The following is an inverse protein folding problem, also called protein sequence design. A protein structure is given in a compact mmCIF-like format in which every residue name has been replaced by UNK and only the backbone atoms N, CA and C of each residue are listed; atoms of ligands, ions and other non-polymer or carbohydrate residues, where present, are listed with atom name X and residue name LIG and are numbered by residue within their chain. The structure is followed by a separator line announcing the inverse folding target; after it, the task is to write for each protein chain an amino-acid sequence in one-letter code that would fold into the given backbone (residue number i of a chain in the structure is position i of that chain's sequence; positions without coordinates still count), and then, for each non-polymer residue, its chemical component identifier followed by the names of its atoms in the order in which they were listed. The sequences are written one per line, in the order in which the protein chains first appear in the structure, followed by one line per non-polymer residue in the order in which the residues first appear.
data_IF_127033369192
#
_entry.id   IF_127033369192
#
_cell.length_a   1.000
_cell.length_b   1.000
_cell.length_c   1.000
_cell.angle_alpha   90.00
_cell.angle_beta   90.00
_cell.angle_gamma   90.00
#
_symmetry.space_group_name_H-M   'P 1'
#
loop_
_entity.id
_entity.type
_entity.pdbx_description
1 polymer ?
#
# COMPACT_ATOMS: atom_id res chain seq x y z
N UNK A 1 -32.58 -27.19 -10.90
CA UNK A 1 -33.73 -28.24 -11.39
C UNK A 1 -34.87 -28.62 -10.59
N UNK A 2 -34.55 -29.26 -9.57
CA UNK A 2 -35.65 -29.82 -8.37
C UNK A 2 -36.34 -28.81 -8.02
N UNK A 3 -36.11 -27.33 -7.78
CA UNK A 3 -37.14 -26.23 -7.45
C UNK A 3 -37.76 -25.14 -8.64
N UNK A 4 -37.61 -25.74 -9.97
CA UNK A 4 -37.13 -24.36 -10.86
C UNK A 4 -36.65 -23.27 -10.47
N UNK A 5 -35.68 -22.92 -9.93
CA UNK A 5 -35.03 -21.64 -10.07
C UNK A 5 -33.94 -21.50 -10.80
N UNK A 6 -33.91 -20.29 -11.38
CA UNK A 6 -33.24 -20.27 -12.38
C UNK A 6 -31.62 -20.09 -12.10
N UNK A 7 -30.61 -20.25 -12.54
CA UNK A 7 -29.09 -20.21 -12.14
C UNK A 7 -28.34 -20.10 -13.29
N UNK A 8 -27.78 -18.97 -12.64
CA UNK A 8 -26.52 -18.64 -13.87
C UNK A 8 -25.20 -18.82 -13.64
N UNK A 9 -24.77 -20.12 -14.45
CA UNK A 9 -23.46 -20.66 -13.83
C UNK A 9 -22.13 -19.16 -14.66
N UNK A 10 -21.28 -19.18 -13.85
CA UNK A 10 -20.13 -18.60 -13.84
C UNK A 10 -19.12 -18.62 -12.50
N UNK A 11 -17.85 -18.06 -12.57
CA UNK A 11 -16.75 -18.40 -11.40
C UNK A 11 -17.59 -17.42 -10.22
N UNK A 12 -17.51 -17.77 -9.27
CA UNK A 12 -18.18 -17.11 -7.81
C UNK A 12 -16.93 -15.93 -7.70
N UNK A 13 -17.84 -15.00 -7.17
CA UNK A 13 -16.94 -13.81 -7.00
C UNK A 13 -17.59 -12.73 -5.91
N UNK A 14 -16.56 -12.47 -4.82
CA UNK A 14 -17.41 -11.19 -3.57
C UNK A 14 -16.66 -9.96 -3.74
N UNK A 15 -17.89 -9.13 -4.06
CA UNK A 15 -17.32 -8.27 -4.53
C UNK A 15 -17.84 -6.67 -3.76
N UNK A 16 -16.92 -5.95 -3.76
CA UNK A 16 -16.95 -4.52 -2.52
C UNK A 16 -16.58 -3.42 -3.29
N UNK A 17 -16.89 -2.03 -3.15
CA UNK A 17 -15.91 -1.27 -3.57
C UNK A 17 -14.72 -0.95 -3.32
N UNK A 18 -13.98 -1.82 -2.29
CA UNK A 18 -12.25 -1.73 -1.82
C UNK A 18 -11.94 -3.13 -3.04
N UNK A 19 -12.68 -4.11 -3.07
CA UNK A 19 -11.43 -5.12 -3.69
C UNK A 19 -12.77 -5.92 -4.08
N UNK A 20 -12.09 -6.77 -4.91
CA UNK A 20 -13.14 -8.12 -5.69
C UNK A 20 -12.71 -9.69 -5.89
N UNK A 21 -12.70 -10.21 -4.90
CA UNK A 21 -12.47 -11.60 -5.11
C UNK A 21 -12.60 -12.34 -6.38
N UNK A 22 -12.09 -13.31 -7.28
CA UNK A 22 -12.38 -13.94 -8.29
C UNK A 22 -11.83 -15.54 -8.09
N UNK A 23 -13.26 -16.49 -8.12
CA UNK A 23 -12.89 -18.15 -8.22
C UNK A 23 -12.72 -18.48 -6.89
N UNK A 24 -13.08 -18.05 -5.81
CA UNK A 24 -12.99 -18.55 -4.36
C UNK A 24 -13.47 -20.25 -4.01
N UNK A 25 -12.73 -21.12 -3.97
CA UNK A 25 -12.96 -22.38 -4.18
C UNK A 25 -12.87 -22.47 -5.44
N UNK A 26 -13.15 -22.15 -6.58
CA UNK A 26 -13.18 -22.67 -8.07
C UNK A 26 -11.79 -22.84 -8.80
N UNK A 27 -10.88 -21.98 -8.48
CA UNK A 27 -9.67 -22.31 -8.83
C UNK A 27 -8.96 -23.68 -8.63
N UNK A 28 -9.42 -24.30 -9.63
CA UNK A 28 -9.27 -25.96 -9.31
C UNK A 28 -7.85 -26.70 -9.59
N UNK A 29 -6.90 -26.13 -10.26
CA UNK A 29 -5.39 -25.75 -10.54
C UNK A 29 -4.43 -24.66 -10.95
N UNK A 30 -2.79 -25.08 -10.43
CA UNK A 30 -2.13 -24.17 -10.73
C UNK A 30 -2.61 -23.64 -12.15
N UNK A 31 -2.38 -24.30 -13.19
CA UNK A 31 -2.34 -23.46 -14.44
C UNK A 31 -3.40 -23.36 -15.03
N UNK A 32 -4.38 -23.25 -13.95
CA UNK A 32 -6.19 -22.31 -14.67
C UNK A 32 -5.43 -21.05 -15.16
N UNK A 33 -5.98 -21.03 -15.75
CA UNK A 33 -6.40 -18.87 -16.36
C UNK A 33 -7.32 -18.50 -15.63
N UNK A 34 -7.23 -17.53 -14.99
CA UNK A 34 -8.67 -16.78 -15.12
C UNK A 34 -9.03 -15.88 -16.58
N UNK A 35 -10.05 -16.37 -16.86
CA UNK A 35 -10.73 -15.30 -18.27
C UNK A 35 -10.41 -13.95 -18.23
N UNK A 36 -9.58 -13.68 -19.53
CA UNK A 36 -10.14 -11.95 -18.78
C UNK A 36 -11.02 -11.31 -18.74
N UNK A 37 -11.80 -11.95 -19.47
CA UNK A 37 -13.52 -11.59 -19.24
C UNK A 37 -14.56 -11.19 -17.94
N UNK A 38 -13.54 -12.09 -16.93
CA UNK A 38 -13.93 -12.46 -15.35
C UNK A 38 -13.54 -10.85 -14.58
N UNK A 39 -12.70 -10.11 -15.20
CA UNK A 39 -12.09 -9.18 -14.84
C UNK A 39 -12.75 -8.04 -15.21
N UNK A 40 -13.45 -6.95 -14.05
CA UNK A 40 -14.60 -6.17 -14.41
C UNK A 40 -13.70 -4.82 -14.09
N UNK A 41 -12.94 -4.29 -13.05
CA UNK A 41 -11.83 -3.46 -13.68
C UNK A 41 -10.67 -3.26 -14.36
N UNK A 42 -9.99 -4.80 -13.91
CA UNK A 42 -8.37 -4.46 -14.25
C UNK A 42 -8.48 -5.08 -16.27
N UNK A 43 -7.72 -4.08 -16.78
CA UNK A 43 -7.37 -4.32 -17.98
C UNK A 43 -5.94 -4.94 -17.97
N UNK A 44 -5.73 -6.26 -19.13
CA UNK A 44 -4.45 -6.40 -19.42
C UNK A 44 -3.35 -5.45 -19.70
N UNK A 45 -2.18 -5.66 -19.65
CA UNK A 45 -1.46 -4.13 -20.32
C UNK A 45 -1.80 -4.18 -22.12
N UNK A 46 -1.85 -5.34 -22.28
CA UNK A 46 -1.86 -5.46 -24.18
C UNK A 46 -3.71 -4.47 -24.36
N UNK A 47 -4.22 -4.68 -23.19
CA UNK A 47 -5.86 -4.22 -23.93
C UNK A 47 -6.28 -2.48 -23.02
N UNK A 48 -4.60 -2.22 -22.13
CA UNK A 48 -4.86 -1.03 -21.20
C UNK A 48 -4.68 0.36 -22.07
N UNK A 49 -5.09 1.04 -21.39
CA UNK A 49 -4.94 3.02 -21.98
C UNK A 49 -3.60 2.76 -22.82
N UNK A 50 -3.25 3.15 -24.15
CA UNK A 50 -1.84 2.96 -24.53
C UNK A 50 -1.48 4.77 -24.40
N UNK A 51 -2.21 5.47 -23.73
CA UNK A 51 -1.83 6.89 -23.17
C UNK A 51 -1.51 6.84 -21.42
N UNK A 52 -0.51 7.68 -21.14
CA UNK A 52 -0.27 7.98 -19.46
C UNK A 52 -1.62 8.48 -19.32
N UNK A 53 -2.02 8.47 -18.03
CA UNK A 53 -3.01 9.78 -17.66
C UNK A 53 -3.01 10.71 -16.10
N UNK A 54 -2.69 11.29 -16.22
CA UNK A 54 -2.05 12.25 -15.07
C UNK A 54 -3.48 12.59 -14.39
N UNK A 55 -3.37 12.40 -13.06
CA UNK A 55 -4.16 12.30 -12.09
C UNK A 55 -3.24 13.23 -10.56
N UNK A 56 -4.53 14.17 -9.96
CA UNK A 56 -3.94 14.66 -8.59
C UNK A 56 -4.58 14.32 -7.54
N UNK A 57 -4.09 13.93 -6.78
CA UNK A 57 -4.65 13.37 -5.11
C UNK A 57 -4.15 13.87 -4.22
N UNK A 58 -4.71 13.87 -3.20
CA UNK A 58 -4.31 14.93 -1.91
C UNK A 58 -4.69 13.44 -0.47
N UNK A 59 -3.99 14.23 0.46
CA UNK A 59 -4.25 13.18 1.48
C UNK A 59 -4.30 14.50 2.51
N UNK A 60 -5.06 13.91 4.12
CA UNK A 60 -4.61 14.28 5.23
C UNK A 60 -5.24 13.52 5.98
N UNK A 61 -3.80 13.85 7.29
CA UNK A 61 -3.93 12.72 8.29
C UNK A 61 -4.31 10.92 7.84
N UNK A 62 -3.45 11.05 6.69
CA UNK A 62 -3.54 9.55 6.09
C UNK A 62 -4.68 9.37 5.10
N UNK A 63 -5.69 10.25 4.91
CA UNK A 63 -7.00 9.87 4.13
C UNK A 63 -6.76 10.47 3.00
N UNK A 64 -7.14 9.94 1.90
CA UNK A 64 -7.38 10.45 0.56
C UNK A 64 -8.83 11.64 0.48
N UNK A 65 -8.41 12.83 0.46
CA UNK A 65 -9.87 14.02 0.65
C UNK A 65 -9.77 14.91 -0.56
N UNK A 66 -9.09 14.76 -1.59
CA UNK A 66 -9.31 14.92 -2.87
C UNK A 66 -8.71 14.13 -4.02
N UNK A 67 -9.36 14.05 -5.13
CA UNK A 67 -9.01 13.61 -6.78
C UNK A 67 -9.64 13.88 -7.80
N UNK A 68 -9.15 14.57 -8.56
CA UNK A 68 -9.78 14.82 -9.43
C UNK A 68 -10.78 15.67 -10.19
N UNK A 69 -10.70 16.49 -8.78
CA UNK A 69 -11.78 17.22 -8.66
C UNK A 69 -13.15 16.84 -7.49
N UNK A 70 -12.95 15.06 -6.89
CA UNK A 70 -13.46 14.95 -6.83
C UNK A 70 -13.20 14.50 -4.77
N UNK A 71 -14.33 15.01 -3.94
CA UNK A 71 -13.85 15.12 -2.56
C UNK A 71 -14.51 14.35 -1.80
N UNK A 72 -15.44 13.26 -2.41
CA UNK A 72 -16.32 12.26 -1.25
C UNK A 72 -15.26 10.81 -1.03
N UNK A 73 -14.96 10.50 -0.30
CA UNK A 73 -13.79 9.08 -0.05
C UNK A 73 -14.41 7.92 -0.74
N UNK A 74 -15.52 7.53 -1.13
CA UNK A 74 -16.40 6.70 -1.75
C UNK A 74 -16.16 6.65 -2.68
N UNK A 75 -16.40 7.91 -3.36
CA UNK A 75 -16.24 8.20 -4.84
C UNK A 75 -15.36 8.46 -5.84
N UNK A 76 -14.12 9.01 -4.97
CA UNK A 76 -12.73 8.72 -4.93
C UNK A 76 -12.01 7.08 -5.30
N UNK A 77 -12.39 6.33 -4.18
CA UNK A 77 -12.42 4.70 -4.30
C UNK A 77 -13.13 4.16 -6.07
N UNK A 78 -14.02 4.42 -5.99
CA UNK A 78 -14.69 4.24 -6.94
C UNK A 78 -14.19 4.98 -8.43
N UNK A 79 -13.71 6.14 -8.70
CA UNK A 79 -12.86 6.55 -9.60
C UNK A 79 -11.68 5.89 -9.77
N UNK A 80 -10.83 5.74 -8.65
CA UNK A 80 -9.55 4.80 -8.98
C UNK A 80 -9.32 3.57 -9.08
N UNK A 81 -10.84 2.90 -8.63
CA UNK A 81 -11.12 1.48 -9.62
C UNK A 81 -11.15 1.49 -10.86
N UNK A 82 -11.85 2.23 -11.48
CA UNK A 82 -12.13 2.90 -12.64
C UNK A 82 -10.84 2.61 -13.70
N UNK A 83 -10.09 4.12 -13.36
CA UNK A 83 -8.98 5.05 -13.59
C UNK A 83 -8.03 3.99 -13.34
N UNK A 84 -7.55 3.42 -12.43
CA UNK A 84 -6.41 2.47 -12.26
C UNK A 84 -6.85 0.91 -12.69
N UNK A 85 -7.70 0.35 -12.86
CA UNK A 85 -8.13 -0.69 -13.73
C UNK A 85 -7.59 -0.56 -15.01
N UNK A 86 -8.17 0.89 -16.07
CA UNK A 86 -8.23 1.10 -17.56
C UNK A 86 -6.42 1.46 -17.83
N UNK A 87 -5.78 1.16 -16.29
CA UNK A 87 -4.65 1.16 -16.61
C UNK A 87 -3.75 0.20 -15.75
N UNK A 88 -4.41 -0.73 -16.07
CA UNK A 88 -3.62 -2.63 -15.99
C UNK A 88 -3.54 -2.20 -14.24
N UNK A 89 -3.77 -2.20 -13.53
CA UNK A 89 -3.62 -1.66 -12.09
C UNK A 89 -4.01 -2.42 -11.20
N UNK A 90 -3.60 -2.88 -10.11
CA UNK A 90 -4.73 -3.84 -9.18
C UNK A 90 -4.94 -5.36 -9.19
N UNK A 91 -4.56 -5.68 -10.58
CA UNK A 91 -4.57 -7.56 -10.15
C UNK A 91 -3.92 -7.69 -9.15
N UNK A 92 -3.90 -8.61 -8.47
CA UNK A 92 -2.98 -9.61 -7.54
C UNK A 92 -3.30 -11.25 -7.72
N UNK A 93 -2.39 -11.69 -7.83
CA UNK A 93 -2.55 -13.68 -8.16
C UNK A 93 -1.48 -14.15 -7.05
N UNK A 94 -2.27 -14.76 -5.90
CA UNK A 94 -1.60 -15.01 -4.86
C UNK A 94 -1.92 -16.45 -4.11
N UNK A 95 -0.82 -17.11 -3.02
CA UNK A 95 -1.20 -18.02 -2.35
C UNK A 95 -1.28 -17.42 -1.17
N UNK A 96 -2.47 -17.67 -0.48
CA UNK A 96 -2.74 -17.49 0.70
C UNK A 96 -3.26 -18.67 2.02
N UNK A 97 -2.87 -18.64 3.43
CA UNK A 97 -2.99 -19.72 4.58
C UNK A 97 -4.43 -19.07 4.78
N UNK A 98 -5.66 -19.33 4.99
CA UNK A 98 -6.76 -19.66 5.20
C UNK A 98 -6.72 -19.61 7.22
N UNK A 99 -7.48 -19.29 7.44
CA UNK A 99 -7.82 -19.51 9.08
C UNK A 99 -7.78 -21.22 9.83
N UNK A 100 -7.76 -22.01 9.01
CA UNK A 100 -7.94 -23.74 8.60
C UNK A 100 -6.43 -23.76 8.82
N UNK A 101 -5.55 -22.58 7.69
CA UNK A 101 -3.67 -23.33 7.13
C UNK A 101 -4.29 -24.07 5.94
N UNK A 102 -4.68 -23.85 5.75
CA UNK A 102 -4.59 -24.73 4.28
C UNK A 102 -4.52 -23.73 3.08
N UNK A 103 -3.62 -23.83 2.36
CA UNK A 103 -3.63 -23.02 0.90
C UNK A 103 -4.58 -22.82 -0.27
N UNK A 104 -5.07 -21.59 -0.25
CA UNK A 104 -5.60 -21.30 -1.26
C UNK A 104 -5.15 -20.94 -2.20
N UNK A 105 -5.50 -20.64 -3.60
CA UNK A 105 -4.90 -20.31 -4.70
C UNK A 105 -5.73 -18.36 -4.89
N UNK A 106 -5.61 -17.56 -4.77
CA UNK A 106 -6.76 -16.88 -4.93
C UNK A 106 -6.31 -15.23 -5.57
N UNK A 107 -7.08 -14.96 -6.75
CA UNK A 107 -7.50 -14.01 -7.45
C UNK A 107 -7.71 -12.84 -7.42
N UNK A 108 -7.35 -11.58 -7.32
CA UNK A 108 -8.25 -10.36 -6.84
C UNK A 108 -7.88 -8.99 -7.83
N UNK A 109 -8.84 -8.10 -7.67
CA UNK A 109 -8.61 -6.33 -8.29
C UNK A 109 -9.24 -5.78 -7.42
N UNK A 110 -8.06 -4.87 -6.91
CA UNK A 110 -7.86 -3.59 -6.16
C UNK A 110 -7.19 -2.49 -6.77
N UNK A 111 -7.53 -1.98 -7.89
CA UNK A 111 -6.86 -1.02 -8.28
C UNK A 111 -6.81 0.82 -6.92
N UNK A 112 -7.74 0.85 -7.08
CA UNK A 112 -7.70 1.83 -5.82
C UNK A 112 -7.35 1.53 -4.42
N UNK A 113 -7.13 0.25 -3.86
CA UNK A 113 -6.43 0.14 -2.79
C UNK A 113 -4.83 0.00 -2.87
N UNK A 114 -4.40 -0.36 -4.84
CA UNK A 114 -2.84 -0.04 -4.98
C UNK A 114 -2.82 1.18 -4.97
N UNK A 115 -3.39 2.17 -5.81
CA UNK A 115 -2.66 3.36 -6.06
C UNK A 115 -3.08 3.74 -4.64
N UNK A 116 -3.85 3.84 -3.45
CA UNK A 116 -4.10 4.81 -2.36
C UNK A 116 -2.40 4.08 -1.35
N UNK A 117 -2.87 3.10 -1.24
CA UNK A 117 -1.49 2.68 -0.57
C UNK A 117 -0.19 2.84 -0.88
N UNK A 118 0.20 2.46 -2.17
CA UNK A 118 1.09 3.00 -2.89
C UNK A 118 2.03 4.62 -2.68
N UNK A 119 0.71 5.15 -2.49
CA UNK A 119 1.08 6.55 -2.36
C UNK A 119 1.28 6.77 -1.18
N UNK A 120 -0.27 6.50 -0.33
CA UNK A 120 0.04 6.51 1.30
C UNK A 120 1.29 6.35 1.89
N UNK A 121 1.71 5.20 1.01
CA UNK A 121 3.47 4.76 1.83
C UNK A 121 4.86 5.78 1.46
N UNK A 122 4.49 6.39 -0.16
CA UNK A 122 5.48 7.66 0.22
C UNK A 122 5.36 8.44 0.86
N UNK A 123 3.92 8.78 1.05
CA UNK A 123 3.80 10.05 1.78
C UNK A 123 4.38 9.84 3.35
N UNK A 124 4.09 8.56 3.82
CA UNK A 124 4.90 8.08 5.04
C UNK A 124 6.36 8.38 5.32
N UNK A 125 6.91 7.60 4.06
CA UNK A 125 8.21 8.08 4.26
C UNK A 125 8.66 9.55 4.11
N UNK A 126 8.14 10.33 3.33
CA UNK A 126 8.11 11.98 3.88
C UNK A 126 7.83 12.35 4.78
N UNK A 127 6.85 12.63 5.67
CA UNK A 127 6.21 12.80 7.07
C UNK A 127 7.13 12.07 7.83
N UNK A 128 7.06 10.75 8.15
CA UNK A 128 7.76 10.15 9.60
C UNK A 128 8.77 10.21 9.39
N UNK A 129 9.53 10.08 10.83
CA UNK A 129 10.42 10.10 11.26
C UNK A 129 11.09 8.56 11.04
N UNK A 130 12.30 8.43 10.70
CA UNK A 130 13.16 7.13 10.44
C UNK A 130 12.86 6.26 11.60
N UNK A 131 12.76 6.06 12.51
CA UNK A 131 12.31 4.92 13.60
C UNK A 131 10.54 4.44 13.29
N UNK A 132 9.57 5.63 12.79
CA UNK A 132 8.13 5.13 12.59
C UNK A 132 8.27 4.43 11.26
N UNK A 133 9.05 4.74 10.20
CA UNK A 133 8.70 3.97 9.35
C UNK A 133 9.49 2.41 8.94
N UNK A 134 10.39 2.61 10.05
CA UNK A 134 10.84 1.15 10.46
C UNK A 134 9.90 0.11 11.19
N UNK A 135 9.19 0.38 12.38
CA UNK A 135 8.18 0.03 12.97
C UNK A 135 7.36 0.09 12.26
N UNK A 136 6.29 1.11 12.27
CA UNK A 136 5.13 0.77 11.37
C UNK A 136 4.03 -0.44 10.76
N UNK A 137 5.24 -0.74 10.06
CA UNK A 137 5.07 -1.41 8.94
C UNK A 137 4.68 -3.20 9.83
N UNK A 138 5.26 -3.03 10.85
CA UNK A 138 5.39 -4.29 11.65
C UNK A 138 3.93 -4.54 12.52
N UNK A 139 3.63 -3.68 13.11
CA UNK A 139 2.14 -3.15 13.56
C UNK A 139 1.05 -3.29 12.46
N UNK A 140 1.40 -2.88 11.54
CA UNK A 140 0.44 -3.51 10.29
C UNK A 140 0.17 -4.29 9.93
N UNK A 141 1.38 -4.95 9.94
CA UNK A 141 1.38 -6.60 9.52
C UNK A 141 0.34 -7.16 10.43
N UNK A 142 0.87 -7.42 11.56
CA UNK A 142 0.03 -7.61 12.78
C UNK A 142 -1.49 -7.72 12.44
N UNK A 143 -1.78 -5.95 12.28
CA UNK A 143 -3.18 -5.78 12.57
C UNK A 143 -3.95 -6.29 11.06
N UNK A 144 -3.22 -6.63 10.14
CA UNK A 144 -3.53 -7.09 8.84
C UNK A 144 -3.85 -8.73 8.83
N UNK A 145 -2.83 -9.58 9.56
CA UNK A 145 -2.97 -10.74 10.04
C UNK A 145 -4.88 -10.84 11.19
N UNK A 146 -4.41 -10.61 12.31
CA UNK A 146 -5.72 -9.97 12.44
C UNK A 146 -6.95 -9.90 11.96
N UNK A 147 -7.20 -9.07 11.28
CA UNK A 147 -8.18 -8.52 10.82
C UNK A 147 -8.99 -10.02 9.19
N UNK A 148 -7.43 -10.72 8.27
CA UNK A 148 -7.82 -11.64 7.82
C UNK A 148 -8.34 -12.93 8.54
N UNK A 149 -7.93 -12.56 9.67
CA UNK A 149 -8.10 -14.14 10.55
C UNK A 149 -10.04 -13.47 11.79
N UNK A 150 -10.44 -13.11 11.21
CA UNK A 150 -11.67 -12.39 11.88
C UNK A 150 -11.41 -11.88 13.20
N UNK A 151 -10.38 -11.36 13.44
CA UNK A 151 -10.36 -10.35 14.64
C UNK A 151 -10.50 -9.19 14.76
N UNK A 152 -11.33 -9.05 14.25
CA UNK A 152 -11.74 -7.18 13.75
C UNK A 152 -11.75 -6.51 14.77
N UNK A 153 -12.67 -7.45 15.87
CA UNK A 153 -12.65 -6.82 17.51
C UNK A 153 -11.95 -7.50 18.80
N UNK A 154 -10.80 -7.98 18.01
CA UNK A 154 -9.72 -8.35 19.08
C UNK A 154 -9.12 -7.24 19.61
N UNK A 155 -8.76 -7.17 21.29
CA UNK A 155 -8.23 -6.43 21.37
C UNK A 155 -6.79 -5.36 21.13
N UNK A 156 -6.54 -6.40 20.89
CA UNK A 156 -4.54 -6.32 20.48
C UNK A 156 -4.81 -5.99 18.95
N UNK A 157 -6.10 -5.93 17.77
CA UNK A 157 -6.23 -4.64 16.75
C UNK A 157 -6.53 -3.71 17.31
N UNK A 158 -7.29 -3.57 18.18
CA UNK A 158 -7.66 -1.91 18.53
C UNK A 158 -6.43 -1.37 18.86
N UNK A 159 -5.62 -1.73 19.88
CA UNK A 159 -4.15 -1.39 19.96
C UNK A 159 -3.26 -1.01 19.03
N UNK A 160 -3.28 -1.80 17.68
CA UNK A 160 -2.74 -1.44 16.90
C UNK A 160 -3.93 -0.18 15.71
N UNK A 161 -4.75 -0.38 15.91
CA UNK A 161 -5.84 0.86 15.38
C UNK A 161 -5.17 2.41 16.35
N UNK A 162 -5.06 2.01 17.46
CA UNK A 162 -4.56 3.53 18.08
C UNK A 162 -3.44 3.93 17.86
N UNK A 163 -1.98 2.61 17.62
CA UNK A 163 -0.82 3.72 17.34
C UNK A 163 -1.13 3.51 15.83
N UNK A 164 -1.64 3.28 14.78
CA UNK A 164 -1.83 3.80 13.59
C UNK A 164 -2.12 5.10 13.31
N UNK A 165 -3.65 5.05 14.06
CA UNK A 165 -4.29 6.60 14.41
C UNK A 165 -2.88 7.36 14.54
N UNK A 166 -2.36 7.06 15.93
CA UNK A 166 -1.45 8.10 16.34
C UNK A 166 -0.11 8.71 15.49
N UNK A 167 -0.11 7.81 14.34
CA UNK A 167 1.21 8.32 13.84
C UNK A 167 -0.22 8.96 12.29
N UNK A 168 -0.54 9.39 12.14
CA UNK A 168 -1.88 9.45 10.56
C UNK A 168 -1.28 11.18 10.61
N UNK A 169 -1.41 11.64 12.00
CA UNK A 169 -1.41 13.49 11.91
C UNK A 169 -0.60 14.16 11.60
N UNK A 170 0.53 13.48 11.33
CA UNK A 170 1.70 14.14 10.13
C UNK A 170 1.65 13.83 8.58
N UNK A 171 0.78 12.65 8.11
CA UNK A 171 0.69 12.64 6.97
C UNK A 171 -0.21 12.92 6.45
N UNK A 172 -0.05 14.11 5.59
CA UNK A 172 -1.07 15.45 4.97
C UNK A 172 0.31 15.74 3.13
N UNK A 173 -0.40 15.53 2.50
CA UNK A 173 0.22 15.67 0.82
C UNK A 173 -0.05 15.80 0.07
N UNK A 174 -0.11 16.25 -0.86
CA UNK A 174 -0.29 15.92 -2.84
C UNK A 174 0.51 15.86 -3.39
N UNK A 175 0.29 14.92 -4.33
CA UNK A 175 0.66 14.12 -5.73
C UNK A 175 0.42 14.31 -6.42
N UNK A 176 0.94 14.57 -7.66
CA UNK A 176 0.60 14.35 -9.28
C UNK A 176 1.22 13.18 -9.57
N UNK A 177 0.44 12.45 -10.13
CA UNK A 177 0.95 10.73 -10.59
C UNK A 177 0.64 10.48 -11.79
N UNK A 178 1.00 10.03 -12.26
CA UNK A 178 1.35 8.79 -14.34
C UNK A 178 1.02 7.73 -13.97
N UNK A 179 -0.69 7.35 -14.40
CA UNK A 179 -0.64 5.97 -14.55
C UNK A 179 -0.75 5.16 -15.67
N UNK A 180 0.46 4.32 -15.69
CA UNK A 180 0.57 3.77 -17.26
C UNK A 180 0.70 2.21 -17.29
N UNK A 181 0.01 1.83 -17.98
CA UNK A 181 0.33 -0.02 -17.91
C UNK A 181 0.83 -0.93 -16.97
N UNK A 182 0.18 -1.02 -15.98
CA UNK A 182 0.48 -1.46 -14.26
C UNK A 182 1.92 -0.32 -13.57
N UNK A 183 1.67 0.63 -13.97
CA UNK A 183 2.58 1.64 -13.36
C UNK A 183 2.34 2.50 -12.65
N UNK A 184 2.40 3.11 -11.45
CA UNK A 184 2.36 4.38 -10.80
C UNK A 184 3.27 5.06 -10.47
N UNK A 185 3.43 6.10 -11.36
CA UNK A 185 4.72 7.32 -11.77
C UNK A 185 4.65 8.43 -10.81
N UNK A 186 5.04 8.70 -9.47
CA UNK A 186 4.99 9.63 -9.28
C UNK A 186 5.81 11.07 -9.95
N UNK A 187 5.13 12.04 -10.51
CA UNK A 187 5.71 13.30 -11.16
C UNK A 187 5.68 14.23 -10.02
N UNK A 188 4.86 14.61 -9.11
CA UNK A 188 5.35 15.65 -8.08
C UNK A 188 4.98 15.39 -7.00
N UNK A 189 5.48 15.96 -5.73
CA UNK A 189 4.81 15.64 -4.26
C UNK A 189 4.93 17.39 -3.63
N UNK A 190 4.02 17.28 -2.77
CA UNK A 190 4.33 18.41 -2.43
C UNK A 190 3.24 18.37 -0.44
N UNK A 191 4.15 18.01 0.26
CA UNK A 191 3.48 18.23 1.83
C UNK A 191 4.00 19.35 2.72
N UNK A 192 3.14 19.92 3.76
CA UNK A 192 3.52 20.85 4.71
C UNK A 192 3.73 20.43 5.76
N UNK A 193 3.97 18.87 5.65
CA UNK A 193 4.29 18.17 7.20
C UNK A 193 5.43 17.15 6.91
N UNK A 194 6.37 17.32 5.66
CA UNK A 194 7.41 16.27 5.29
C UNK A 194 8.58 17.08 5.83
N UNK A 195 9.07 15.94 6.41
CA UNK A 195 10.93 16.23 6.39
C UNK A 195 11.58 16.43 6.03
N UNK A 196 11.51 16.17 4.47
CA UNK A 196 13.01 16.63 3.61
C UNK A 196 12.90 17.99 3.74
N UNK A 197 14.22 18.39 4.94
CA UNK A 197 14.39 19.89 4.45
C UNK A 197 15.62 20.12 3.89
N UNK A 198 15.62 20.77 2.54
CA UNK A 198 16.92 21.04 1.51
C UNK A 198 17.82 22.20 1.93
N UNK A 199 17.41 22.82 2.47
CA UNK A 199 18.03 23.96 3.42
C UNK A 199 18.92 23.46 4.47
N UNK A 200 18.43 22.30 4.65
CA UNK A 200 19.58 21.45 5.89
C UNK A 200 20.37 20.13 5.40
N UNK A 201 20.02 19.72 4.25
CA UNK A 201 20.41 18.64 3.37
C UNK A 201 21.40 18.96 2.35
N UNK A 202 21.13 19.78 1.60
CA UNK A 202 21.61 20.45 0.65
C UNK A 202 23.58 20.46 0.47
N UNK A 203 23.93 19.79 -0.13
CA UNK A 203 25.78 19.94 -0.07
C UNK A 203 26.10 21.69 -0.61
N UNK A 204 25.08 22.39 -1.17
CA UNK A 204 25.09 23.87 -1.53
C UNK A 204 24.59 24.82 -0.78
N UNK A 205 24.20 24.28 1.10
CA UNK A 205 23.14 24.95 1.77
C UNK A 205 24.23 24.79 3.00
N UNK A 206 24.03 25.55 3.91
CA UNK A 206 24.86 25.77 5.13
C UNK A 206 23.91 25.62 6.42
N UNK A 207 22.90 24.51 6.23
CA UNK A 207 21.80 24.34 7.27
C UNK A 207 22.69 23.49 8.20
N UNK A 208 23.80 22.81 7.90
CA UNK A 208 24.17 21.50 8.88
C UNK A 208 25.68 21.83 8.95
N UNK A 209 26.00 21.91 9.96
CA UNK A 209 27.96 21.89 10.50
C UNK A 209 28.55 20.33 9.72
N UNK A 210 28.97 20.00 9.17
CA UNK A 210 29.33 18.44 8.56
C UNK A 210 30.28 18.11 9.83
N UNK A 211 30.74 19.22 10.37
CA UNK A 211 31.90 18.70 11.81
C UNK A 211 31.54 17.81 12.81
N UNK A 212 30.09 18.11 12.94
CA UNK A 212 29.34 17.21 14.42
C UNK A 212 28.97 15.72 13.43
N UNK A 213 29.22 15.71 12.36
CA UNK A 213 29.45 14.73 11.63
C UNK A 213 30.03 13.21 12.18
N UNK A 214 31.52 13.76 12.34
CA UNK A 214 32.71 13.13 13.23
C UNK A 214 32.25 12.57 14.88
N UNK A 215 32.29 13.47 15.73
CA UNK A 215 31.51 13.61 17.08
C UNK A 215 30.35 12.29 16.91
N UNK A 216 29.29 12.81 15.97
CA UNK A 216 27.93 11.76 15.78
C UNK A 216 28.41 10.17 15.70
N UNK A 217 29.18 9.99 15.06
CA UNK A 217 29.92 8.83 14.44
C UNK A 217 30.62 7.82 15.31
N UNK A 218 31.43 8.56 16.34
CA UNK A 218 32.49 8.61 17.33
C UNK A 218 31.62 7.68 17.99
N UNK A 219 30.46 8.57 18.50
CA UNK A 219 29.41 8.17 19.60
C UNK A 219 28.51 6.92 19.32
N UNK A 220 28.12 7.16 17.90
CA UNK A 220 27.26 5.48 17.19
C UNK A 220 27.83 4.57 17.75
N UNK A 221 29.14 4.76 16.83
CA UNK A 221 29.78 3.29 16.94
C UNK A 221 30.91 3.10 18.20
N UNK A 222 30.19 3.57 19.38
CA UNK A 222 31.11 2.45 20.76
C UNK A 222 30.93 1.47 20.97
N UNK A 223 29.19 0.91 20.83
CA UNK A 223 29.04 -0.54 21.24
C UNK A 223 29.74 -0.90 20.26
N UNK A 224 29.77 -1.04 18.75
CA UNK A 224 30.62 -1.58 17.98
C UNK A 224 32.45 -2.00 17.87
N UNK A 225 32.74 -0.33 18.71
CA UNK A 225 34.68 -0.76 19.15
C UNK A 225 34.75 -1.94 19.94
N UNK A 226 33.65 -1.58 21.37
CA UNK A 226 33.70 -2.39 22.69
C UNK A 226 33.58 -3.91 21.88
N UNK A 227 32.98 -4.49 21.11
CA UNK A 227 32.99 -5.59 20.25
C UNK A 227 34.30 -6.10 19.48
N UNK A 228 34.44 -5.42 18.70
CA UNK A 228 36.01 -5.38 18.41
C UNK A 228 37.21 -5.75 20.00
N UNK A 229 37.09 -5.09 20.25
CA UNK A 229 37.83 -5.07 21.67
C UNK A 229 38.20 -6.06 22.13
N UNK A 230 36.84 -6.74 22.70
CA UNK A 230 36.18 -8.16 23.11
C UNK A 230 36.90 -9.11 22.35
N UNK A 231 37.28 -8.99 20.90
CA UNK A 231 37.70 -10.23 20.43
C UNK A 231 36.26 -11.07 20.14
N UNK A 232 35.17 -11.03 20.28
CA UNK A 232 34.11 -11.80 20.77
C UNK A 232 34.35 -12.47 19.37
N UNK A 233 33.70 -13.79 18.62
CA UNK A 233 33.62 -14.18 17.68
C UNK A 233 31.74 -13.95 16.86
N UNK A 234 32.17 -12.10 16.33
CA UNK A 234 30.68 -12.39 15.63
C UNK A 234 31.25 -12.48 14.07
N UNK A 235 31.75 -13.46 13.94
CA UNK A 235 31.85 -14.06 12.46
C UNK A 235 31.96 -15.74 13.10
#
# INVERSE_FOLDING_TARGET
EKYGIPYKAGIGDDLTMWCRSIGSGEVSNLTMRIPQEEFIWYKYPENAADKPHVMEIEFKEGLPVYCDGITDLAQIVHYLNKLGGEHAIGKIDMFEDGMIALKSREVYEAPAAQIILTLHRDLEQLCLTKEQVQFKPQVERLWAYMVYHGGWWHPVKVDCDAFIASSQWAVNGRYVVELYKGNIMIAERESSTGLFAPEIRSLAASGFDQKDSGPATKIHSLQYKILARRGLPYL
#
